data_IF_492665445551
#
_entry.id   IF_492665445551
#
_cell.length_a   1.000
_cell.length_b   1.000
_cell.length_c   1.000
_cell.angle_alpha   90.00
_cell.angle_beta   90.00
_cell.angle_gamma   90.00
#
_symmetry.space_group_name_H-M   'P 1'
#
loop_
_entity.id
_entity.type
_entity.pdbx_description
1 polymer ?
#
# COMPACT_ATOMS: atom_id res chain seq x y z
N UNK A 1 -17.95 -9.54 -0.78
CA UNK A 1 -19.13 -9.73 -1.67
C UNK A 1 -18.63 -10.21 -3.22
N UNK A 2 -17.23 -10.26 -3.36
CA UNK A 2 -16.66 -10.11 -4.83
C UNK A 2 -16.26 -11.39 -4.88
N UNK A 3 -15.77 -12.20 -4.01
CA UNK A 3 -14.83 -13.75 -4.10
C UNK A 3 -15.96 -14.75 -4.24
N UNK A 4 -16.62 -14.64 -3.66
CA UNK A 4 -17.96 -15.63 -3.91
C UNK A 4 -18.78 -15.77 -5.49
N UNK A 5 -18.53 -14.26 -6.38
CA UNK A 5 -18.94 -14.48 -7.68
C UNK A 5 -17.86 -15.09 -8.22
N UNK A 6 -16.62 -14.66 -8.23
CA UNK A 6 -15.40 -15.07 -8.88
C UNK A 6 -14.92 -16.90 -8.70
N UNK A 7 -15.61 -17.54 -7.52
CA UNK A 7 -15.30 -18.66 -7.00
C UNK A 7 -16.82 -19.69 -7.95
N UNK A 8 -17.83 -19.01 -8.30
CA UNK A 8 -19.00 -19.53 -8.79
C UNK A 8 -18.73 -19.62 -10.50
N UNK A 9 -18.15 -18.72 -10.84
CA UNK A 9 -17.73 -18.29 -12.70
C UNK A 9 -16.42 -19.81 -12.59
N UNK A 10 -15.73 -19.47 -11.90
CA UNK A 10 -14.57 -20.35 -11.98
C UNK A 10 -14.88 -21.78 -11.56
N UNK A 11 -16.01 -22.21 -10.99
CA UNK A 11 -16.71 -23.10 -10.60
C UNK A 11 -17.46 -24.34 -12.07
N UNK A 12 -17.85 -22.87 -13.19
CA UNK A 12 -18.43 -23.56 -13.58
C UNK A 12 -17.91 -23.62 -15.64
N UNK A 13 -16.49 -23.07 -15.29
CA UNK A 13 -15.79 -22.86 -16.30
C UNK A 13 -14.65 -24.36 -16.18
N UNK A 14 -14.32 -24.48 -15.02
CA UNK A 14 -13.51 -25.89 -14.50
C UNK A 14 -14.34 -26.73 -14.50
N UNK A 15 -15.31 -27.15 -15.53
CA UNK A 15 -15.86 -28.50 -16.13
C UNK A 15 -15.25 -28.31 -17.90
N UNK A 16 -14.78 -27.91 -18.09
CA UNK A 16 -14.39 -27.40 -19.43
C UNK A 16 -12.26 -27.54 -19.79
N UNK A 17 -11.98 -27.36 -18.11
CA UNK A 17 -10.56 -27.32 -18.49
C UNK A 17 -10.14 -28.89 -18.89
N UNK A 18 -9.52 -29.31 -20.09
CA UNK A 18 -8.80 -29.93 -20.41
C UNK A 18 -7.43 -30.76 -19.42
N UNK A 19 -7.51 -32.15 -18.94
CA UNK A 19 -6.40 -31.94 -17.82
C UNK A 19 -4.84 -32.38 -18.42
N UNK A 20 -5.09 -32.25 -19.85
CA UNK A 20 -3.99 -32.44 -20.40
C UNK A 20 -3.41 -30.87 -21.14
N UNK A 21 -4.10 -29.62 -20.06
CA UNK A 21 -3.93 -28.26 -20.09
C UNK A 21 -2.63 -27.94 -19.76
N UNK A 22 -1.56 -27.24 -20.77
CA UNK A 22 -0.36 -26.67 -20.09
C UNK A 22 -0.42 -25.78 -19.20
N UNK A 23 0.56 -25.08 -18.47
CA UNK A 23 1.04 -24.19 -17.51
C UNK A 23 0.40 -22.53 -17.75
N UNK A 24 0.96 -22.23 -19.22
CA UNK A 24 0.81 -21.46 -20.11
C UNK A 24 -0.68 -21.31 -20.31
N UNK A 25 -0.97 -22.07 -20.93
CA UNK A 25 -2.89 -22.39 -21.05
C UNK A 25 -3.86 -22.03 -20.27
N UNK A 26 -3.36 -22.63 -18.42
CA UNK A 26 -4.55 -21.95 -17.77
C UNK A 26 -3.54 -20.80 -17.01
N UNK A 27 -2.48 -19.98 -17.44
CA UNK A 27 -2.74 -19.06 -16.94
C UNK A 27 -3.09 -17.94 -17.85
N UNK A 28 -3.15 -18.25 -19.37
CA UNK A 28 -3.99 -17.46 -19.98
C UNK A 28 -5.71 -17.20 -19.45
N UNK A 29 -6.24 -18.00 -19.33
CA UNK A 29 -7.74 -18.85 -18.61
C UNK A 29 -7.98 -18.21 -17.76
N UNK A 30 -6.76 -18.19 -16.63
CA UNK A 30 -6.55 -17.41 -15.09
C UNK A 30 -6.68 -15.93 -15.61
N UNK A 31 -6.13 -15.15 -16.51
CA UNK A 31 -5.79 -13.91 -16.67
C UNK A 31 -7.28 -13.41 -16.98
N UNK A 32 -7.68 -13.96 -18.28
CA UNK A 32 -9.32 -13.55 -18.81
C UNK A 32 -10.05 -13.66 -17.80
N UNK A 33 -10.33 -15.07 -16.78
CA UNK A 33 -11.17 -14.82 -15.51
C UNK A 33 -11.25 -13.86 -14.35
N UNK A 34 -9.66 -13.07 -14.25
CA UNK A 34 -9.18 -12.13 -13.11
C UNK A 34 -9.57 -10.37 -13.69
N UNK A 35 -10.04 -10.40 -15.41
CA UNK A 35 -10.16 -9.45 -15.85
C UNK A 35 -11.67 -8.69 -15.68
N UNK A 36 -11.85 -7.50 -15.25
CA UNK A 36 -13.10 -6.97 -14.55
C UNK A 36 -13.18 -7.34 -13.10
N UNK A 37 -12.70 -8.21 -12.32
CA UNK A 37 -12.83 -9.14 -11.43
C UNK A 37 -11.92 -8.54 -10.43
N UNK A 38 -10.38 -8.11 -10.66
CA UNK A 38 -9.61 -7.59 -9.49
C UNK A 38 -9.31 -6.34 -10.48
N UNK A 39 -8.28 -5.26 -9.34
CA UNK A 39 -8.05 -3.96 -9.74
C UNK A 39 -7.06 -3.97 -10.97
N UNK A 40 -7.10 -3.17 -11.96
CA UNK A 40 -6.12 -2.99 -12.84
C UNK A 40 -4.85 -3.51 -12.55
N UNK A 41 -4.09 -2.76 -11.17
CA UNK A 41 -3.13 -2.23 -10.80
C UNK A 41 -2.42 -4.16 -10.42
N UNK A 42 -3.77 -4.82 -9.82
CA UNK A 42 -3.66 -6.15 -9.31
C UNK A 42 -3.14 -7.31 -10.43
N UNK A 43 -4.02 -7.10 -11.73
CA UNK A 43 -4.06 -7.74 -12.70
C UNK A 43 -2.58 -7.35 -13.28
N UNK A 44 -2.42 -6.46 -13.40
CA UNK A 44 -0.70 -6.35 -14.14
C UNK A 44 -0.12 -6.92 -13.11
N UNK A 45 0.27 -7.23 -11.60
CA UNK A 45 0.59 -7.66 -10.85
C UNK A 45 0.95 -9.14 -11.64
N UNK A 46 -0.15 -9.83 -11.49
CA UNK A 46 -0.05 -11.30 -12.05
C UNK A 46 0.10 -11.47 -13.48
N UNK A 47 -0.02 -10.85 -14.33
CA UNK A 47 0.54 -11.01 -15.73
C UNK A 47 2.14 -10.94 -15.90
N UNK A 48 2.56 -9.31 -14.88
CA UNK A 48 4.23 -9.41 -15.12
C UNK A 48 4.40 -10.43 -14.25
N UNK A 49 4.12 -11.16 -13.23
CA UNK A 49 4.59 -12.51 -12.55
C UNK A 49 4.35 -13.82 -13.37
N UNK A 50 3.34 -14.00 -14.01
CA UNK A 50 2.86 -15.19 -14.52
C UNK A 50 3.86 -14.98 -16.39
N UNK A 51 4.58 -14.13 -16.69
CA UNK A 51 4.85 -13.73 -18.10
C UNK A 51 6.70 -13.85 -17.72
N UNK A 52 7.17 -13.07 -16.72
CA UNK A 52 8.52 -13.28 -16.03
C UNK A 52 8.87 -14.63 -15.29
N UNK A 53 8.41 -15.14 -14.09
CA UNK A 53 8.61 -16.49 -13.26
C UNK A 53 7.96 -17.81 -13.74
N UNK A 54 6.86 -17.58 -14.34
CA UNK A 54 6.06 -18.46 -14.23
C UNK A 54 6.02 -19.35 -15.54
N UNK A 55 6.28 -18.85 -16.57
CA UNK A 55 6.11 -19.13 -17.95
C UNK A 55 7.66 -19.70 -18.34
N UNK A 56 8.65 -18.60 -18.43
CA UNK A 56 9.76 -19.45 -18.33
C UNK A 56 10.40 -20.46 -17.98
N UNK A 57 9.56 -20.87 -16.53
CA UNK A 57 10.13 -22.28 -15.82
C UNK A 57 9.33 -23.34 -15.96
N UNK A 58 8.01 -23.18 -16.72
CA UNK A 58 7.29 -24.00 -16.00
C UNK A 58 5.77 -24.00 -17.40
N UNK A 59 5.59 -23.65 -18.04
CA UNK A 59 4.88 -22.79 -19.09
C UNK A 59 4.23 -24.15 -19.55
N UNK A 60 5.31 -24.60 -20.42
CA UNK A 60 5.00 -25.71 -21.44
C UNK A 60 4.78 -27.04 -20.57
N UNK A 61 4.65 -27.08 -19.16
CA UNK A 61 4.32 -28.30 -18.32
C UNK A 61 3.07 -28.63 -18.38
N UNK A 62 2.49 -29.57 -18.44
CA UNK A 62 1.22 -29.99 -18.26
C UNK A 62 0.82 -29.63 -16.90
N UNK A 63 -0.20 -28.80 -16.12
CA UNK A 63 -0.68 -29.12 -14.72
C UNK A 63 -0.86 -29.67 -13.83
N UNK A 64 -1.45 -30.70 -15.18
CA UNK A 64 -1.97 -31.79 -13.91
C UNK A 64 -0.78 -33.02 -14.14
N UNK A 65 0.25 -33.04 -14.47
CA UNK A 65 1.26 -33.83 -13.84
C UNK A 65 2.95 -33.07 -13.49
N UNK A 66 2.48 -31.89 -12.88
CA UNK A 66 3.30 -31.39 -12.01
C UNK A 66 3.37 -31.74 -10.43
N UNK A 67 4.64 -32.72 -10.65
CA UNK A 67 4.33 -32.82 -8.98
C UNK A 67 4.86 -32.16 -7.47
N UNK A 68 4.58 -32.65 -6.68
CA UNK A 68 4.54 -31.27 -5.35
C UNK A 68 6.36 -31.14 -5.69
N UNK A 69 6.95 -32.47 -5.65
CA UNK A 69 8.57 -31.81 -5.69
C UNK A 69 8.75 -31.16 -6.39
N UNK A 70 8.94 -31.48 -7.85
CA UNK A 70 9.05 -30.13 -8.95
C UNK A 70 8.69 -28.96 -8.37
N UNK A 71 7.31 -28.49 -8.14
CA UNK A 71 7.10 -27.49 -7.01
C UNK A 71 7.77 -26.60 -6.42
N UNK A 72 8.03 -27.10 -5.82
CA UNK A 72 8.95 -26.98 -4.40
C UNK A 72 10.47 -26.61 -4.73
N UNK A 73 11.07 -27.52 -6.15
CA UNK A 73 12.10 -27.23 -6.74
C UNK A 73 12.05 -25.81 -6.95
N UNK A 74 10.93 -25.63 -7.85
CA UNK A 74 10.82 -24.21 -8.53
C UNK A 74 11.07 -23.27 -7.50
N UNK A 75 9.88 -22.96 -6.61
CA UNK A 75 10.02 -22.13 -5.20
C UNK A 75 11.08 -22.24 -4.54
N UNK A 76 12.55 -23.18 -4.58
CA UNK A 76 13.44 -23.11 -3.54
C UNK A 76 14.30 -22.45 -4.93
N UNK A 77 14.27 -22.65 -6.37
CA UNK A 77 15.24 -21.55 -6.98
C UNK A 77 14.93 -20.30 -7.03
N UNK A 78 13.54 -19.88 -6.88
CA UNK A 78 13.24 -18.11 -6.54
C UNK A 78 13.68 -17.78 -5.16
N UNK A 79 14.11 -18.57 -4.82
CA UNK A 79 14.63 -17.80 -3.14
C UNK A 79 15.97 -17.68 -3.77
N UNK A 80 16.68 -18.26 -4.38
CA UNK A 80 18.28 -17.76 -5.11
C UNK A 80 18.12 -16.21 -5.28
N UNK A 81 17.34 -15.88 -5.95
CA UNK A 81 17.05 -14.13 -6.89
C UNK A 81 16.15 -13.31 -5.83
N UNK A 82 15.03 -14.25 -4.92
CA UNK A 82 14.04 -12.86 -4.73
C UNK A 82 13.58 -13.36 -3.33
N UNK A 83 13.07 -12.13 -2.48
CA UNK A 83 12.61 -12.34 -1.34
C UNK A 83 11.40 -12.96 -1.24
N UNK A 84 11.29 -13.13 0.24
CA UNK A 84 11.12 -14.98 0.38
C UNK A 84 9.08 -14.19 0.04
N UNK A 85 8.63 -12.47 0.28
CA UNK A 85 7.45 -12.15 -0.03
C UNK A 85 7.50 -12.34 -1.24
N UNK A 86 7.87 -11.94 -1.70
CA UNK A 86 7.44 -11.76 -3.87
C UNK A 86 7.57 -13.77 -4.09
N UNK A 87 8.70 -15.01 -3.81
CA UNK A 87 8.23 -16.08 -3.69
C UNK A 87 6.77 -16.19 -3.31
N UNK A 88 6.54 -16.11 -2.45
CA UNK A 88 4.93 -16.68 -1.29
C UNK A 88 4.20 -15.66 -2.44
N UNK A 89 4.15 -14.56 -3.50
CA UNK A 89 3.21 -13.74 -4.16
C UNK A 89 3.28 -15.15 -5.45
N UNK A 90 4.15 -15.45 -5.83
CA UNK A 90 3.98 -16.00 -7.28
C UNK A 90 4.13 -17.67 -7.02
N UNK A 91 4.05 -18.41 -5.58
CA UNK A 91 3.94 -19.40 -5.64
C UNK A 91 2.73 -19.55 -5.34
N UNK A 92 1.99 -18.92 -4.48
CA UNK A 92 0.49 -18.93 -4.96
C UNK A 92 -0.04 -18.20 -5.74
N UNK A 93 0.24 -17.43 -6.39
CA UNK A 93 -0.38 -17.49 -7.91
C UNK A 93 -0.38 -18.78 -9.06
N UNK A 94 1.04 -19.43 -8.93
CA UNK A 94 1.57 -20.91 -9.24
C UNK A 94 -0.22 -21.82 -8.88
N UNK A 95 0.11 -22.18 -7.74
CA UNK A 95 -0.82 -23.19 -7.05
C UNK A 95 -2.29 -22.76 -7.43
N UNK A 96 -2.75 -21.46 -7.33
CA UNK A 96 -3.78 -20.90 -7.96
C UNK A 96 -4.44 -21.80 -9.47
N UNK A 97 -3.32 -21.21 -10.10
CA UNK A 97 -3.30 -21.47 -11.40
C UNK A 97 -3.52 -23.01 -11.94
N UNK A 98 -2.45 -24.04 -11.22
CA UNK A 98 -3.09 -25.27 -11.23
C UNK A 98 -3.92 -26.01 -10.91
N UNK A 99 -4.33 -25.22 -9.76
CA UNK A 99 -5.11 -25.80 -9.07
C UNK A 99 -6.98 -25.75 -10.27
N UNK A 100 -6.81 -25.17 -11.44
CA UNK A 100 -7.69 -24.58 -12.35
C UNK A 100 -7.68 -26.40 -12.72
N UNK A 101 -6.63 -27.30 -13.06
CA UNK A 101 -6.61 -28.83 -13.70
C UNK A 101 -6.80 -29.74 -12.52
N UNK A 102 -7.29 -28.95 -11.14
CA UNK A 102 -7.97 -29.72 -10.08
C UNK A 102 -6.71 -30.72 -9.47
N UNK A 103 -5.46 -30.05 -9.93
CA UNK A 103 -4.53 -30.65 -8.54
C UNK A 103 -4.58 -29.52 -7.40
N UNK A 104 -4.81 -30.48 -6.56
CA UNK A 104 -4.17 -29.82 -4.70
C UNK A 104 -3.12 -30.58 -4.49
N UNK A 105 -1.84 -29.50 -3.67
CA UNK A 105 -1.15 -30.31 -3.19
C UNK A 105 -1.01 -30.41 -2.00
N UNK A 106 -2.00 -29.82 -0.90
CA UNK A 106 -2.20 -29.55 0.33
C UNK A 106 -1.30 -29.33 0.95
N UNK A 107 -0.37 -29.82 2.08
CA UNK A 107 0.72 -29.68 2.70
C UNK A 107 1.87 -29.93 2.18
N UNK A 108 1.78 -30.43 1.13
CA UNK A 108 3.19 -31.47 0.18
C UNK A 108 3.51 -30.39 -0.48
N UNK A 109 3.43 -28.67 -0.58
CA UNK A 109 4.14 -27.90 -1.30
C UNK A 109 4.19 -26.56 0.00
N UNK A 110 5.03 -26.11 0.47
CA UNK A 110 5.46 -25.40 1.36
C UNK A 110 5.87 -23.99 0.62
N UNK A 111 5.43 -23.31 0.91
CA UNK A 111 5.59 -21.61 0.98
C UNK A 111 6.71 -20.70 1.91
N UNK A 112 7.44 -20.30 1.37
CA UNK A 112 8.33 -19.44 2.62
C UNK A 112 7.57 -18.61 3.25
N UNK A 113 7.98 -18.84 4.62
CA UNK A 113 7.50 -17.61 5.87
C UNK A 113 7.95 -16.35 5.55
N UNK A 114 7.17 -15.27 5.33
CA UNK A 114 7.23 -14.07 5.43
C UNK A 114 7.27 -13.41 6.62
N UNK A 115 8.63 -13.28 6.76
CA UNK A 115 9.11 -12.03 8.49
C UNK A 115 8.56 -11.10 8.32
N UNK A 116 7.85 -10.91 9.33
CA UNK A 116 7.50 -8.90 9.32
C UNK A 116 8.77 -8.16 9.84
N UNK A 117 9.01 -6.99 9.04
CA UNK A 117 10.37 -6.35 9.22
C UNK A 117 9.22 -5.53 10.25
N UNK A 118 10.11 -4.64 11.35
CA UNK A 118 9.79 -3.63 12.08
C UNK A 118 9.63 -2.59 11.46
N UNK A 119 8.16 -2.06 11.80
CA UNK A 119 7.73 -0.79 11.02
C UNK A 119 9.13 0.59 11.56
N UNK A 120 9.33 0.86 10.17
CA UNK A 120 10.34 1.94 10.38
C UNK A 120 9.81 3.69 10.50
N UNK A 121 9.83 4.36 11.70
CA UNK A 121 9.23 5.55 11.61
C UNK A 121 10.72 6.62 11.67
N UNK A 122 10.22 7.82 11.50
CA UNK A 122 10.90 8.58 11.65
C UNK A 122 10.52 9.38 13.00
N UNK A 123 11.90 9.57 14.02
CA UNK A 123 11.64 10.32 15.20
C UNK A 123 11.44 11.36 15.47
N UNK A 124 10.66 11.76 16.78
CA UNK A 124 10.38 13.54 16.56
C UNK A 124 11.54 14.76 16.56
N UNK A 125 12.57 14.45 16.67
CA UNK A 125 13.79 14.94 15.72
C UNK A 125 13.66 15.67 14.59
N UNK A 126 13.71 14.04 14.11
CA UNK A 126 13.93 13.92 12.43
C UNK A 126 12.77 14.47 11.48
N UNK A 127 11.57 14.54 12.14
CA UNK A 127 10.32 14.91 11.87
C UNK A 127 10.32 16.67 11.61
N UNK A 128 10.70 17.15 13.59
CA UNK A 128 11.51 18.88 13.46
C UNK A 128 12.08 18.98 12.30
N UNK A 129 13.26 18.70 12.20
CA UNK A 129 14.60 18.77 11.76
C UNK A 129 13.96 18.95 9.99
N UNK A 130 13.35 18.07 9.74
CA UNK A 130 12.69 17.94 8.25
C UNK A 130 11.75 19.29 8.21
N UNK A 131 10.99 19.60 8.85
CA UNK A 131 10.17 20.85 9.08
C UNK A 131 10.87 22.16 8.93
N UNK A 132 12.26 22.26 9.66
CA UNK A 132 12.37 23.44 9.89
C UNK A 132 13.14 23.95 8.19
N UNK A 133 14.23 22.88 7.91
CA UNK A 133 14.10 22.92 6.38
C UNK A 133 13.75 23.44 5.22
N UNK A 134 12.53 22.88 4.82
CA UNK A 134 11.13 23.02 4.53
C UNK A 134 10.88 24.32 4.75
N UNK A 135 10.67 24.89 6.21
CA UNK A 135 10.08 26.36 6.25
C UNK A 135 10.78 27.38 6.01
N UNK A 136 12.22 27.01 5.64
CA UNK A 136 13.53 28.09 5.22
C UNK A 136 13.51 28.08 3.81
N UNK A 137 12.91 26.79 3.26
CA UNK A 137 12.83 27.03 1.80
C UNK A 137 11.51 26.10 1.32
N UNK A 138 10.69 26.84 1.22
CA UNK A 138 9.02 26.10 1.26
C UNK A 138 9.25 25.91 -0.15
N UNK A 139 8.80 24.40 -0.92
CA UNK A 139 8.32 24.20 -2.13
C UNK A 139 7.32 23.28 -1.69
N UNK A 140 6.44 22.70 -3.40
CA UNK A 140 5.55 21.77 -3.23
C UNK A 140 5.57 20.34 -3.07
N UNK A 141 7.02 19.77 -3.27
CA UNK A 141 7.83 18.24 -2.25
C UNK A 141 7.21 18.88 -0.79
N UNK A 142 7.98 19.83 0.11
CA UNK A 142 8.42 20.23 1.10
C UNK A 142 6.54 20.11 1.57
N UNK A 143 5.81 20.59 1.21
CA UNK A 143 4.52 21.00 1.22
C UNK A 143 3.73 19.76 1.82
N UNK A 144 3.67 18.80 0.42
CA UNK A 144 3.30 17.22 0.60
C UNK A 144 3.80 16.45 1.60
N UNK A 145 4.84 16.47 1.83
CA UNK A 145 6.12 16.05 2.80
C UNK A 145 4.93 16.32 3.88
N UNK A 146 5.02 17.35 4.70
CA UNK A 146 4.62 17.86 5.71
C UNK A 146 3.31 17.42 5.90
N UNK A 147 2.02 17.83 4.86
CA UNK A 147 1.05 17.56 4.91
C UNK A 147 0.71 15.68 5.08
N UNK A 148 1.85 14.79 4.50
CA UNK A 148 1.53 12.89 4.83
C UNK A 148 2.29 13.69 6.15
N UNK A 149 2.94 14.16 6.91
CA UNK A 149 3.28 13.94 7.96
C UNK A 149 2.65 14.39 9.50
N UNK A 150 1.35 15.04 8.70
CA UNK A 150 0.22 15.62 9.83
C UNK A 150 -0.89 14.64 9.84
N UNK A 151 -0.77 13.91 8.10
CA UNK A 151 -2.41 13.70 7.66
C UNK A 151 -2.22 12.25 7.93
N UNK A 152 -1.17 11.70 7.45
CA UNK A 152 -0.71 10.33 7.45
C UNK A 152 -1.64 9.55 5.95
N UNK A 153 -1.41 10.31 5.21
CA UNK A 153 -1.60 10.25 3.37
C UNK A 153 -0.95 9.02 2.59
N UNK A 154 -1.32 8.60 1.97
CA UNK A 154 -0.42 7.41 1.50
C UNK A 154 -0.77 8.41 0.12
N UNK A 155 1.16 7.72 -0.65
CA UNK A 155 1.62 8.95 -1.41
C UNK A 155 0.44 8.97 -3.38
N UNK A 156 -0.11 8.10 -3.54
CA UNK A 156 -1.12 8.13 -4.32
C UNK A 156 -2.49 9.01 -4.02
N UNK A 157 -2.76 8.73 -2.69
CA UNK A 157 -3.81 10.23 -2.01
C UNK A 157 -3.21 11.55 -2.26
N UNK A 158 -2.04 11.68 -1.65
CA UNK A 158 -1.32 13.22 -2.35
C UNK A 158 -1.29 13.46 -3.63
N UNK A 159 -0.54 12.66 -4.33
CA UNK A 159 -1.13 12.96 -5.75
C UNK A 159 -2.16 13.15 -6.47
N UNK A 160 -3.17 12.79 -5.78
CA UNK A 160 -4.58 12.78 -6.00
C UNK A 160 -5.06 14.21 -5.33
N UNK A 161 -4.68 14.87 -4.47
CA UNK A 161 -5.58 16.21 -3.96
C UNK A 161 -5.17 17.36 -4.55
N UNK A 162 -6.21 17.37 -5.06
CA UNK A 162 -7.14 19.40 -5.28
C UNK A 162 -7.11 20.16 -4.50
N UNK A 163 -7.00 21.20 -4.55
CA UNK A 163 -7.08 22.72 -4.06
C UNK A 163 -8.44 22.60 -3.57
N UNK A 164 -9.68 22.21 -4.10
CA UNK A 164 -11.22 21.48 -3.42
C UNK A 164 -11.47 20.94 -2.63
N UNK A 165 -10.40 20.06 -2.42
CA UNK A 165 -10.03 18.82 -1.28
C UNK A 165 -9.92 19.51 0.10
N UNK A 166 -9.82 20.88 0.36
CA UNK A 166 -9.25 22.01 1.07
C UNK A 166 -9.95 22.84 1.44
N UNK A 167 -10.75 22.32 2.70
CA UNK A 167 -12.04 23.20 3.48
C UNK A 167 -11.00 23.65 4.65
N UNK A 168 -10.73 25.14 4.38
CA UNK A 168 -9.68 25.83 4.85
C UNK A 168 -10.61 26.61 6.16
N UNK A 169 -12.21 26.89 6.09
CA UNK A 169 -12.93 27.26 6.99
C UNK A 169 -13.10 25.89 8.42
N UNK A 170 -13.22 24.77 7.70
CA UNK A 170 -13.55 23.81 8.47
C UNK A 170 -12.27 23.29 9.29
N UNK A 171 -11.19 23.52 8.35
CA UNK A 171 -10.25 22.72 8.69
C UNK A 171 -9.96 21.14 8.48
N UNK A 172 -10.41 20.95 7.34
CA UNK A 172 -10.87 19.38 7.26
C UNK A 172 -9.72 19.02 5.56
N UNK A 173 -9.39 18.20 5.38
CA UNK A 173 -9.24 17.44 4.16
C UNK A 173 -9.69 16.69 3.88
N UNK A 174 -10.65 16.83 2.37
CA UNK A 174 -11.18 15.76 1.81
C UNK A 174 -10.50 14.50 0.99
N UNK A 175 -10.53 13.17 0.93
CA UNK A 175 -9.31 12.35 0.57
C UNK A 175 -10.64 11.07 -0.18
N UNK A 176 -10.54 11.66 -1.54
CA UNK A 176 -11.81 11.16 -2.55
C UNK A 176 -10.91 10.77 -4.02
N UNK A 177 -9.63 10.96 -3.91
CA UNK A 177 -8.98 10.22 -5.15
C UNK A 177 -7.52 9.87 -4.98
N UNK A 178 -7.25 9.03 -5.83
CA UNK A 178 -6.00 8.20 -5.74
C UNK A 178 -5.03 8.34 -7.13
N UNK A 179 -3.68 8.51 -7.31
CA UNK A 179 -3.31 8.33 -8.39
C UNK A 179 -2.01 7.14 -8.80
N UNK A 180 -2.17 6.25 -9.24
CA UNK A 180 -1.34 5.12 -9.55
C UNK A 180 -0.97 4.84 -10.92
N UNK A 181 0.69 4.65 -10.66
CA UNK A 181 1.04 3.87 -12.21
C UNK A 181 0.99 2.97 -12.16
N UNK A 182 0.07 2.51 -13.38
CA UNK A 182 -0.07 1.30 -13.85
C UNK A 182 0.77 0.76 -15.00
N UNK A 183 1.56 -0.66 -14.95
CA UNK A 183 1.86 -0.92 -16.24
C UNK A 183 0.46 -1.69 -17.04
N UNK A 184 1.57 -1.09 -18.54
CA UNK A 184 0.47 -1.62 -19.80
C UNK A 184 1.33 -2.84 -20.13
N UNK A 185 0.09 -3.73 -21.20
CA UNK A 185 0.27 -4.34 -22.10
C UNK A 185 1.24 -3.96 -23.29
N UNK A 186 1.90 -4.41 -23.88
CA UNK A 186 2.95 -4.23 -24.69
C UNK A 186 4.02 -2.98 -23.70
N UNK A 187 4.59 -3.01 -22.55
CA UNK A 187 5.67 -2.47 -21.94
C UNK A 187 4.62 -0.85 -21.33
N UNK A 188 5.64 0.00 -20.84
CA UNK A 188 5.66 1.08 -20.05
C UNK A 188 4.35 1.10 -19.24
N UNK A 189 4.42 2.29 -18.82
CA UNK A 189 3.40 2.59 -17.35
C UNK A 189 2.45 3.70 -17.84
N UNK A 190 1.25 3.99 -17.07
CA UNK A 190 0.18 5.11 -17.45
C UNK A 190 0.04 5.66 -15.85
N UNK A 191 -0.35 7.00 -16.00
CA UNK A 191 -0.77 7.41 -14.67
C UNK A 191 -2.60 7.26 -14.81
N UNK A 192 -2.94 6.84 -13.62
CA UNK A 192 -4.35 6.68 -13.94
C UNK A 192 -4.91 7.05 -12.61
N UNK A 193 -5.66 8.26 -12.73
CA UNK A 193 -6.50 8.79 -11.50
C UNK A 193 -7.61 8.14 -10.82
N UNK A 194 -7.72 7.47 -10.09
CA UNK A 194 -8.66 6.31 -9.49
C UNK A 194 -9.67 6.84 -8.24
N UNK A 195 -10.77 6.46 -7.82
CA UNK A 195 -11.84 6.70 -6.83
C UNK A 195 -10.84 5.63 -5.50
N UNK A 196 -10.78 6.26 -4.52
CA UNK A 196 -10.00 5.23 -2.91
C UNK A 196 -10.32 4.08 -3.32
N UNK A 197 -9.22 3.15 -3.07
CA UNK A 197 -9.57 1.45 -3.04
C UNK A 197 -10.92 0.75 -2.45
N UNK A 198 -11.34 1.36 -1.39
CA UNK A 198 -12.47 1.10 -0.49
C UNK A 198 -13.57 2.18 -0.18
N UNK A 199 -14.66 2.28 0.31
CA UNK A 199 -15.79 3.17 0.83
C UNK A 199 -14.91 3.91 2.36
N UNK A 200 -14.29 3.07 3.22
CA UNK A 200 -13.32 3.15 4.12
C UNK A 200 -11.96 4.16 3.46
N UNK A 201 -11.71 4.29 1.94
CA UNK A 201 -10.90 5.09 2.19
C UNK A 201 -11.00 6.53 1.55
N UNK A 202 -12.32 6.81 1.19
CA UNK A 202 -13.16 8.39 1.24
C UNK A 202 -13.18 8.58 2.73
N UNK A 203 -12.30 9.40 2.78
CA UNK A 203 -12.72 10.14 4.37
C UNK A 203 -12.21 11.78 4.28
N UNK A 204 -12.46 12.10 5.91
CA UNK A 204 -12.43 14.04 5.63
C UNK A 204 -10.92 13.87 7.23
N UNK A 205 -10.14 14.67 6.89
CA UNK A 205 -9.03 14.48 7.98
C UNK A 205 -9.20 16.02 8.58
N UNK A 206 -8.79 15.82 10.13
CA UNK A 206 -8.81 17.33 10.01
C UNK A 206 -7.38 17.60 9.91
N UNK A 207 -6.89 19.07 9.87
CA UNK A 207 -5.84 19.47 9.40
C UNK A 207 -5.14 20.37 10.84
N UNK A 208 -4.19 20.25 11.21
CA UNK A 208 -3.98 21.03 12.12
C UNK A 208 -3.48 22.83 12.10
N UNK A 209 -3.90 23.57 12.59
CA UNK A 209 -3.68 25.20 12.19
C UNK A 209 -2.55 25.47 11.58
N UNK A 210 -1.55 24.81 12.51
CA UNK A 210 -0.16 25.17 11.77
C UNK A 210 0.09 24.67 10.34
N UNK A 211 -0.56 23.88 10.18
CA UNK A 211 -0.74 23.23 8.70
C UNK A 211 -1.27 23.89 7.64
N UNK A 212 -2.59 24.44 8.05
CA UNK A 212 -3.63 25.18 7.51
C UNK A 212 -3.07 26.69 7.04
N UNK A 213 -2.18 27.33 7.87
CA UNK A 213 -1.39 28.28 7.19
C UNK A 213 -0.28 28.14 6.07
N UNK A 214 -0.07 27.11 5.88
CA UNK A 214 1.12 27.04 4.92
C UNK A 214 0.07 26.62 3.84
N UNK A 215 -1.37 26.22 3.52
CA UNK A 215 -1.86 26.25 2.43
C UNK A 215 -2.47 27.52 2.30
N UNK A 216 -2.46 28.03 1.04
CA UNK A 216 -3.32 29.27 0.51
C UNK A 216 -4.23 28.82 -0.77
N UNK A 217 -5.37 28.32 -0.76
CA UNK A 217 -6.04 28.07 -1.87
C UNK A 217 -6.94 28.79 -2.55
N UNK A 218 -6.93 29.91 -1.73
CA UNK A 218 -7.72 30.92 -2.81
C UNK A 218 -7.55 31.74 -3.98
N UNK A 219 -6.03 31.24 -4.10
CA UNK A 219 -5.24 31.75 -5.43
C UNK A 219 -5.26 30.44 -6.52
N UNK A 220 -5.64 30.29 -6.20
CA UNK A 220 -5.41 28.85 -7.35
C UNK A 220 -6.93 27.79 -7.75
N UNK A 221 -7.48 27.66 -8.86
CA UNK A 221 -8.51 26.92 -9.51
C UNK A 221 -8.35 25.88 -8.90
N UNK A 222 -9.82 25.82 -8.30
CA UNK A 222 -10.27 24.42 -7.15
C UNK A 222 -9.90 22.83 -7.86
N UNK A 223 -9.66 22.67 -9.19
CA UNK A 223 -9.34 21.47 -9.73
C UNK A 223 -7.90 21.21 -9.68
N UNK A 224 -7.13 22.57 -9.83
CA UNK A 224 -5.69 22.09 -9.96
C UNK A 224 -5.66 21.41 -8.64
N UNK A 225 -4.00 20.42 -8.93
CA UNK A 225 -3.58 19.79 -8.07
C UNK A 225 -2.29 20.83 -7.31
N UNK A 226 -2.34 20.53 -6.03
CA UNK A 226 -1.62 20.55 -5.25
C UNK A 226 -0.27 20.82 -5.20
N UNK A 227 0.09 19.65 -5.76
CA UNK A 227 1.85 19.25 -5.61
C UNK A 227 2.06 19.83 -6.80
N UNK A 228 0.95 19.96 -8.11
CA UNK A 228 1.88 20.72 -9.77
C UNK A 228 1.28 22.17 -9.32
N UNK A 229 -0.01 22.58 -9.12
CA UNK A 229 -0.71 23.92 -9.12
C UNK A 229 -1.14 24.05 -9.94
N UNK A 230 -1.31 23.18 -10.80
CA UNK A 230 -1.88 22.98 -11.96
C UNK A 230 -2.90 21.96 -12.40
N UNK A 231 -3.30 21.64 -13.95
CA UNK A 231 -4.14 20.57 -14.28
C UNK A 231 -2.99 19.13 -14.90
N UNK A 232 -2.08 19.57 -14.44
CA UNK A 232 -1.09 18.38 -14.68
C UNK A 232 -1.18 17.49 -13.26
N UNK A 233 -1.55 15.94 -13.82
CA UNK A 233 -1.20 15.03 -12.36
C UNK A 233 0.05 14.90 -11.86
N UNK A 234 -0.02 14.95 -10.62
CA UNK A 234 1.15 14.54 -10.15
C UNK A 234 1.89 13.38 -10.35
N UNK A 235 2.98 12.99 -10.60
CA UNK A 235 3.69 11.57 -10.83
C UNK A 235 4.04 11.13 -9.90
N UNK A 236 3.69 9.94 -9.07
CA UNK A 236 3.78 9.62 -7.56
C UNK A 236 5.84 8.54 -8.12
N UNK A 237 6.30 8.79 -8.75
CA UNK A 237 7.39 7.96 -8.64
C UNK A 237 9.13 9.33 -8.80
N UNK A 238 7.78 10.86 -9.56
CA UNK A 238 8.54 11.85 -9.52
C UNK A 238 8.30 12.23 -8.45
N UNK A 239 7.59 12.09 -7.07
CA UNK A 239 7.55 12.48 -5.90
C UNK A 239 8.79 11.86 -5.05
N UNK A 240 8.70 10.58 -5.18
CA UNK A 240 9.40 9.94 -4.14
C UNK A 240 10.82 10.17 -4.77
N UNK A 241 10.98 10.59 -6.03
CA UNK A 241 12.36 10.79 -6.15
C UNK A 241 13.04 12.57 -5.17
N UNK A 242 11.91 13.41 -5.67
CA UNK A 242 11.85 14.49 -5.32
C UNK A 242 11.68 14.55 -3.56
N UNK A 243 11.23 13.39 -2.65
CA UNK A 243 11.37 13.40 -1.67
C UNK A 243 12.37 12.80 -1.31
N UNK A 244 13.41 11.64 -1.97
CA UNK A 244 14.47 11.22 -1.82
C UNK A 244 15.38 12.14 -1.52
N UNK A 245 15.71 13.61 -1.99
CA UNK A 245 16.45 14.56 -2.41
C UNK A 245 16.48 15.81 -1.38
N UNK A 246 15.04 15.56 -1.21
CA UNK A 246 14.65 16.91 0.44
C UNK A 246 14.68 15.91 1.67
N UNK A 247 15.13 14.65 1.46
CA UNK A 247 15.62 14.25 3.07
C UNK A 247 17.19 14.23 2.82
N UNK A 248 17.85 14.17 1.92
CA UNK A 248 19.69 14.23 1.67
C UNK A 248 19.79 15.49 2.04
N UNK A 249 19.17 16.16 1.47
CA UNK A 249 18.82 18.05 2.32
C UNK A 249 18.69 18.39 3.54
N UNK A 250 17.87 17.75 4.19
CA UNK A 250 17.75 17.76 5.53
C UNK A 250 18.54 17.08 6.29
N UNK A 251 19.51 16.41 5.87
CA UNK A 251 20.73 15.45 6.67
C UNK A 251 19.84 14.20 7.44
N UNK A 252 18.74 13.63 6.81
CA UNK A 252 17.81 12.64 7.56
C UNK A 252 18.09 11.11 6.87
N UNK A 253 18.27 10.21 7.34
CA UNK A 253 18.11 8.57 6.82
C UNK A 253 17.53 8.47 6.04
N UNK A 254 17.60 8.30 4.53
CA UNK A 254 16.56 7.55 3.53
C UNK A 254 15.58 6.75 4.62
N UNK A 255 14.22 7.03 4.33
CA UNK A 255 13.06 5.48 4.33
C UNK A 255 12.18 6.22 3.10
N UNK A 256 11.30 4.70 2.81
CA UNK A 256 10.51 4.94 2.08
C UNK A 256 9.26 6.47 2.29
N UNK A 257 8.52 6.28 1.52
CA UNK A 257 7.40 7.80 1.78
C UNK A 257 6.34 7.19 2.56
N UNK A 258 6.15 5.81 2.30
CA UNK A 258 4.95 5.33 3.74
C UNK A 258 5.43 5.14 4.74
N UNK A 259 6.93 5.51 5.58
CA UNK A 259 7.32 5.16 6.76
C UNK A 259 6.80 7.14 7.37
N UNK A 260 6.51 8.07 6.43
CA UNK A 260 5.88 9.38 7.03
C UNK A 260 4.48 8.92 7.56
N UNK A 261 3.81 8.34 6.74
CA UNK A 261 2.42 7.61 7.32
C UNK A 261 2.25 6.59 8.28
N UNK A 262 3.59 6.14 8.69
CA UNK A 262 3.79 5.14 9.59
C UNK A 262 4.10 5.74 10.88
N UNK A 263 4.97 7.04 10.80
CA UNK A 263 5.07 7.68 12.09
C UNK A 263 3.87 9.05 12.20
N UNK A 264 3.33 8.97 11.36
CA UNK A 264 2.08 9.37 11.71
C UNK A 264 1.00 8.38 13.01
N UNK A 265 1.29 7.63 11.95
CA UNK A 265 -0.16 6.70 13.04
C UNK A 265 1.13 6.41 14.28
N UNK A 266 2.01 6.25 14.75
CA UNK A 266 2.79 5.78 15.70
C UNK A 266 2.80 7.13 16.72
N UNK A 267 2.71 8.07 15.97
CA UNK A 267 2.31 9.51 16.95
C UNK A 267 1.14 9.80 17.29
N UNK A 268 0.17 9.20 16.77
CA UNK A 268 -1.34 9.07 16.96
C UNK A 268 -1.30 7.97 18.21
N UNK A 269 -1.09 7.04 18.32
CA UNK A 269 -0.84 5.85 19.03
C UNK A 269 -0.09 6.55 20.67
N UNK A 270 0.56 6.90 20.59
CA UNK A 270 1.78 7.22 21.53
C UNK A 270 1.03 8.83 22.64
N UNK A 271 0.14 9.31 21.36
CA UNK A 271 -0.94 10.63 21.96
C UNK A 271 -1.98 10.22 22.51
N UNK A 272 -2.13 8.82 22.86
CA UNK A 272 -3.78 8.49 23.24
C UNK A 272 -4.79 8.18 22.63
N UNK A 273 -4.71 8.37 21.57
CA UNK A 273 -5.68 8.46 19.87
C UNK A 273 -5.87 7.34 19.99
N UNK A 274 -7.58 6.94 20.32
CA UNK A 274 -7.90 5.33 20.01
C UNK A 274 -7.54 4.71 19.00
N UNK A 275 -7.71 3.36 19.14
CA UNK A 275 -7.14 2.65 17.66
C UNK A 275 -8.43 2.70 16.36
N UNK A 276 -9.80 3.30 16.83
CA UNK A 276 -10.40 3.09 16.23
C UNK A 276 -10.55 4.42 15.75
N UNK A 277 -10.54 5.67 15.86
CA UNK A 277 -9.90 6.69 15.10
C UNK A 277 -9.03 6.61 14.27
N UNK A 278 -7.54 6.17 14.73
CA UNK A 278 -6.16 6.34 13.78
C UNK A 278 -7.07 5.70 12.53
N UNK A 279 -7.43 4.19 12.94
CA UNK A 279 -7.60 3.22 11.96
C UNK A 279 -8.60 4.11 10.46
N UNK A 280 -9.86 4.85 10.98
CA UNK A 280 -10.54 6.02 10.30
C UNK A 280 -9.71 6.94 9.67
N UNK A 281 -9.04 8.00 10.65
CA UNK A 281 -7.69 8.88 9.73
C UNK A 281 -7.24 8.26 8.81
N UNK A 282 -6.66 7.23 9.12
CA UNK A 282 -5.97 6.28 7.90
C UNK A 282 -6.41 5.65 6.84
N UNK A 283 -8.09 5.30 6.86
CA UNK A 283 -8.80 4.92 6.06
C UNK A 283 -7.99 3.67 6.03
N UNK A 284 -7.89 2.70 7.01
CA UNK A 284 -7.67 1.37 6.83
C UNK A 284 -8.75 0.68 6.79
N UNK A 285 -9.08 -0.16 6.09
CA UNK A 285 -10.40 -1.55 5.88
C UNK A 285 -10.32 -2.13 6.91
N UNK A 286 -9.36 -2.54 7.51
CA UNK A 286 -9.01 -3.35 8.72
C UNK A 286 -8.06 -2.89 9.38
N UNK A 287 -8.75 -2.94 10.95
CA UNK A 287 -8.03 -2.00 12.09
C UNK A 287 -7.28 -2.83 12.40
N UNK A 288 -7.54 -4.21 12.41
CA UNK A 288 -5.75 -4.64 11.94
C UNK A 288 -4.38 -4.52 11.91
N UNK A 289 -4.50 -3.94 11.10
CA UNK A 289 -3.52 -3.02 10.57
C UNK A 289 -3.20 -2.16 11.36
N UNK A 290 -4.08 -1.43 11.94
CA UNK A 290 -3.71 -0.24 12.91
C UNK A 290 -3.16 -1.06 14.22
N UNK A 291 -3.72 -2.08 14.73
CA UNK A 291 -3.37 -2.57 15.75
C UNK A 291 -1.93 -3.08 15.80
N UNK A 292 -1.12 -3.29 14.79
CA UNK A 292 0.15 -3.78 14.50
C UNK A 292 1.00 -2.76 14.97
N UNK A 293 0.66 -1.55 14.57
CA UNK A 293 1.43 -0.25 15.37
C UNK A 293 1.69 -0.23 16.94
N UNK A 294 0.67 -0.72 17.77
CA UNK A 294 0.34 -1.20 19.21
C UNK A 294 1.70 -2.26 19.48
N UNK A 295 1.99 -3.07 18.75
CA UNK A 295 2.60 -4.07 19.56
C UNK A 295 4.16 -3.75 19.26
N UNK A 296 4.56 -3.09 19.08
CA UNK A 296 5.96 -1.74 19.20
C UNK A 296 5.29 -0.55 20.29
N UNK A 297 4.81 -0.56 20.41
CA UNK A 297 4.90 1.13 21.43
C UNK A 297 5.46 0.74 22.34
N UNK A 298 6.48 1.69 22.78
CA UNK A 298 7.79 2.22 23.65
C UNK A 298 6.93 1.69 25.05
N UNK A 299 7.59 1.12 25.95
CA UNK A 299 7.76 0.90 27.47
C UNK A 299 7.50 2.14 28.31
N UNK A 300 7.97 3.31 27.53
CA UNK A 300 7.60 4.87 28.27
C UNK A 300 5.80 5.33 27.98
N UNK A 301 5.39 4.59 26.11
CA UNK A 301 4.05 4.96 26.43
C UNK A 301 2.89 4.04 27.22
N UNK A 302 3.07 2.34 27.41
CA UNK A 302 2.67 1.49 28.75
C UNK A 302 2.93 1.98 29.67
N UNK A 303 4.11 2.77 30.45
CA UNK A 303 4.20 3.48 31.66
C UNK A 303 3.02 4.45 31.85
N UNK A 304 3.18 5.65 31.26
CA UNK A 304 1.77 6.09 31.04
C UNK A 304 0.92 5.87 31.18
N UNK A 305 0.37 4.66 30.57
CA UNK A 305 -1.13 4.30 30.29
C UNK A 305 -1.02 3.50 31.88
N UNK A 306 -0.63 3.25 32.20
CA UNK A 306 -0.68 2.32 33.68
C UNK A 306 -0.85 3.31 34.96
N UNK A 307 -0.10 4.62 35.02
CA UNK A 307 -0.02 5.78 35.80
C UNK A 307 -1.25 6.09 35.47
N UNK A 308 -1.63 6.71 34.21
CA UNK A 308 -3.33 6.82 34.08
C UNK A 308 -3.97 6.16 34.73
N UNK A 309 -4.48 5.06 35.38
CA UNK A 309 -5.07 4.10 35.86
C UNK A 309 -5.13 3.97 37.26
N UNK A 310 -4.15 4.85 38.03
CA UNK A 310 -3.63 5.20 39.48
C UNK A 310 -4.79 5.36 40.19
N UNK A 311 -5.58 5.02 40.96
CA UNK A 311 -6.67 5.49 42.01
C UNK A 311 -6.41 6.13 43.14
N UNK A 312 -5.40 5.84 43.50
CA UNK A 312 -4.61 6.50 44.74
C UNK A 312 -3.83 7.97 44.48
N UNK A 313 -4.20 8.09 43.30
CA UNK A 313 -3.62 9.85 42.99
C UNK A 313 -4.37 10.89 44.17
N UNK A 314 -3.44 11.45 45.13
CA UNK A 314 -4.23 12.62 45.59
C UNK A 314 -5.00 11.78 47.12
N UNK A 315 -4.40 10.49 47.80
CA UNK A 315 -4.73 9.81 48.57
C UNK A 315 -3.87 10.03 49.32
N UNK A 316 -2.42 9.98 49.04
CA UNK A 316 -1.14 10.21 49.97
C UNK A 316 -0.33 11.27 49.78
#
# INVERSE_FOLDING_TARGET
>A
MGDGKVLEKMGERRKYVRRDATVERLSAIFLEDMEGSVKPSTLACYRRNIQCHILPALGARVAAELAAAEVNDYIQQLQEDYSPKLVREIGGLLLRIVGMAGVGYGEDVTLPKVRQKAVEVFTEPELKQMGQVILRRPDRTGLGVLLTAYTGLRLGELCGLQWQDVDVGAGLLHIQRTVERIAQIGGGTCLTVQPPKTENSERWIPIPKEMLRMLKPETKPPDSYLLTGGEIVPDPRAMQYRYKVLLERCGVRYRNFHCLRHSYATRCVERGVDVKNVSELLGHADVRTTLRLYVHSSMDYKRRAVEGIGFLKGIT
#
